data_IF_717748540623
#
_entry.id   IF_717748540623
#
_cell.length_a   1.000
_cell.length_b   1.000
_cell.length_c   1.000
_cell.angle_alpha   90.00
_cell.angle_beta   90.00
_cell.angle_gamma   90.00
#
_symmetry.space_group_name_H-M   'P 1'
#
loop_
_entity.id
_entity.type
_entity.pdbx_description
1 polymer ?
#
# COMPACT_ATOMS: atom_id res chain seq x y z
N UNK A 1 15.50 4.72 -10.06
CA UNK A 1 15.49 3.42 -9.25
C UNK A 1 15.66 3.65 -7.91
N UNK A 2 14.45 3.86 -6.94
CA UNK A 2 14.30 4.10 -5.18
C UNK A 2 14.95 2.57 -4.33
N UNK A 3 16.74 2.78 -4.52
CA UNK A 3 17.95 2.74 -3.61
C UNK A 3 17.44 1.55 -2.72
N UNK A 4 16.81 3.22 -1.67
CA UNK A 4 16.54 3.08 -0.30
C UNK A 4 15.26 3.54 -0.17
N UNK A 5 14.79 3.10 1.54
CA UNK A 5 13.79 3.09 1.98
C UNK A 5 13.37 4.93 2.20
N UNK A 6 11.84 5.27 2.10
CA UNK A 6 11.72 6.84 2.43
C UNK A 6 10.79 6.46 3.54
N UNK A 7 10.56 7.71 4.14
CA UNK A 7 10.16 8.19 5.80
C UNK A 7 9.48 9.24 5.50
N UNK A 8 8.20 8.81 5.82
CA UNK A 8 7.64 10.44 5.98
C UNK A 8 6.60 11.06 7.56
N UNK A 9 7.12 11.97 7.89
CA UNK A 9 6.54 12.36 8.96
C UNK A 9 5.68 13.84 8.67
N UNK A 10 4.03 13.31 8.92
CA UNK A 10 3.39 14.48 9.11
C UNK A 10 2.46 14.81 10.72
N UNK A 11 3.14 15.89 10.84
CA UNK A 11 2.90 16.49 12.22
C UNK A 11 2.43 18.32 12.36
N UNK A 12 0.91 18.39 12.56
CA UNK A 12 0.03 19.53 12.35
C UNK A 12 -0.09 19.48 11.02
N UNK A 13 0.84 21.20 10.73
CA UNK A 13 0.46 21.74 9.38
C UNK A 13 2.09 21.59 8.18
N UNK A 14 2.70 20.83 8.98
CA UNK A 14 4.28 20.43 8.95
C UNK A 14 4.20 18.70 7.93
N UNK A 15 5.05 18.74 7.02
CA UNK A 15 5.19 17.16 6.57
C UNK A 15 6.86 17.49 5.99
N UNK A 16 7.21 16.30 6.37
CA UNK A 16 8.84 16.04 6.88
C UNK A 16 9.03 14.74 5.87
N UNK A 17 9.93 14.57 5.13
CA UNK A 17 10.43 13.34 3.88
C UNK A 17 11.79 13.35 4.17
N UNK A 18 12.47 11.88 4.41
CA UNK A 18 13.56 11.53 4.36
C UNK A 18 14.37 10.49 3.58
N UNK A 19 15.49 10.28 3.56
CA UNK A 19 15.72 9.49 2.22
C UNK A 19 17.26 9.48 2.45
N UNK A 20 17.57 8.75 2.78
CA UNK A 20 19.34 8.41 3.20
C UNK A 20 20.36 9.12 1.77
N UNK A 21 19.92 8.59 0.79
CA UNK A 21 20.63 9.18 -0.26
C UNK A 21 20.25 10.49 -0.97
N UNK A 22 18.68 11.26 -0.32
CA UNK A 22 18.55 12.58 -1.08
C UNK A 22 18.07 13.32 -0.43
N UNK A 23 18.38 14.96 -0.33
CA UNK A 23 18.29 16.41 0.59
C UNK A 23 16.47 15.68 1.27
N UNK A 24 16.87 16.25 2.81
CA UNK A 24 15.26 16.10 3.25
C UNK A 24 14.61 17.45 2.73
N UNK A 25 13.49 16.94 2.87
CA UNK A 25 12.05 18.28 2.06
C UNK A 25 11.17 18.08 3.52
N UNK A 26 10.76 19.57 3.73
CA UNK A 26 10.05 20.04 4.67
C UNK A 26 9.75 20.78 3.96
N UNK A 27 7.14 20.67 4.50
CA UNK A 27 6.81 21.53 3.72
C UNK A 27 5.53 21.71 4.67
N UNK A 28 5.62 23.46 5.19
CA UNK A 28 4.10 23.44 5.51
C UNK A 28 2.77 23.35 4.35
N UNK A 29 2.06 22.18 4.42
CA UNK A 29 1.62 21.86 3.73
C UNK A 29 0.04 22.96 3.91
N UNK A 30 -0.47 23.39 5.13
CA UNK A 30 -1.07 24.67 4.94
C UNK A 30 -0.85 25.91 4.27
N UNK A 31 0.33 26.17 4.09
CA UNK A 31 0.55 27.66 3.67
C UNK A 31 0.97 27.14 2.25
N UNK A 32 1.69 26.20 1.91
CA UNK A 32 1.74 25.46 0.29
C UNK A 32 1.37 23.89 0.32
N UNK A 33 0.27 23.94 -0.13
CA UNK A 33 -0.33 23.16 -0.53
C UNK A 33 0.24 22.33 -1.77
N UNK A 34 0.81 22.61 -2.64
CA UNK A 34 1.26 22.39 -3.45
C UNK A 34 2.63 21.93 -3.41
N UNK A 35 3.89 22.01 -2.41
CA UNK A 35 4.47 21.37 -1.54
C UNK A 35 6.15 21.94 -3.04
N UNK A 36 5.57 23.31 -3.00
CA UNK A 36 6.69 24.12 -4.18
C UNK A 36 7.78 24.61 -3.74
N UNK A 37 7.59 24.76 -2.18
CA UNK A 37 9.06 25.03 -1.76
C UNK A 37 9.31 24.53 0.05
N UNK A 38 10.56 23.85 -0.63
CA UNK A 38 11.20 23.28 0.51
C UNK A 38 11.68 24.02 1.15
N UNK A 39 11.40 23.49 2.37
CA UNK A 39 11.71 24.43 3.76
C UNK A 39 12.92 23.84 4.51
N UNK A 40 13.36 22.56 4.18
CA UNK A 40 14.47 21.53 5.24
C UNK A 40 15.91 22.51 4.74
N UNK A 41 16.08 23.45 4.25
CA UNK A 41 17.33 24.31 3.94
C UNK A 41 17.04 25.93 4.26
N UNK A 42 16.27 26.07 4.95
CA UNK A 42 15.53 27.69 5.09
C UNK A 42 16.43 27.48 7.03
N UNK A 43 16.80 28.62 7.36
CA UNK A 43 17.20 29.20 7.99
C UNK A 43 16.30 28.88 9.36
N UNK A 44 14.88 29.82 9.00
CA UNK A 44 13.81 29.55 9.47
C UNK A 44 13.67 28.46 10.26
N UNK A 45 13.85 27.35 9.64
CA UNK A 45 12.90 25.92 9.82
C UNK A 45 14.44 24.90 10.56
N UNK A 46 15.17 25.47 10.27
CA UNK A 46 16.36 24.86 10.87
C UNK A 46 16.40 23.58 11.82
N UNK A 47 15.50 24.63 12.84
CA UNK A 47 15.31 23.51 14.43
C UNK A 47 14.65 22.35 14.41
N UNK A 48 13.54 22.69 13.25
CA UNK A 48 11.75 21.80 13.23
C UNK A 48 12.39 20.89 11.97
N UNK A 49 13.56 21.21 11.37
CA UNK A 49 14.21 20.29 9.97
C UNK A 49 14.96 19.13 11.31
N UNK A 50 15.93 19.63 11.91
CA UNK A 50 16.70 18.63 12.59
C UNK A 50 15.80 17.92 13.82
N UNK A 51 15.29 18.60 14.48
CA UNK A 51 13.84 17.59 15.27
C UNK A 51 13.31 16.72 14.33
N UNK A 52 12.85 16.59 13.30
CA UNK A 52 12.36 15.93 12.43
C UNK A 52 13.40 14.70 11.63
N UNK A 53 14.75 14.59 11.38
CA UNK A 53 15.55 14.27 11.23
C UNK A 53 16.10 13.23 12.45
N UNK A 54 16.42 14.09 13.64
CA UNK A 54 15.94 13.46 14.90
C UNK A 54 15.22 12.27 15.21
N UNK A 55 14.50 12.71 14.98
CA UNK A 55 12.46 11.66 15.41
C UNK A 55 12.80 10.70 13.98
N UNK A 56 13.43 10.27 12.97
CA UNK A 56 13.57 9.43 11.77
C UNK A 56 14.75 8.68 12.25
N UNK A 57 15.60 9.15 12.50
CA UNK A 57 16.57 8.16 13.15
C UNK A 57 16.31 7.37 14.15
N UNK A 58 15.54 8.04 15.08
CA UNK A 58 15.13 7.32 16.81
C UNK A 58 13.96 5.66 16.03
N UNK A 59 13.41 6.22 15.44
CA UNK A 59 11.79 5.70 14.40
C UNK A 59 12.30 4.41 13.77
N UNK A 60 13.35 4.71 13.04
CA UNK A 60 13.29 3.94 11.76
C UNK A 60 15.04 3.38 11.47
N UNK A 61 15.40 2.39 12.04
CA UNK A 61 16.76 1.90 11.57
C UNK A 61 16.33 1.40 10.22
N UNK A 62 16.70 2.35 8.97
CA UNK A 62 16.96 2.95 7.86
C UNK A 62 17.82 1.67 6.83
N UNK A 63 19.10 1.16 7.78
CA UNK A 63 19.98 0.28 7.06
C UNK A 63 19.53 -0.68 7.33
N UNK A 64 18.56 -1.35 8.71
CA UNK A 64 18.62 -2.41 8.37
C UNK A 64 16.64 -2.98 7.69
N UNK A 65 15.92 -1.75 7.70
CA UNK A 65 14.66 -1.96 6.65
C UNK A 65 15.91 -2.15 5.26
N UNK A 66 16.62 -1.38 4.70
CA UNK A 66 17.10 -1.10 3.45
C UNK A 66 17.93 -3.03 3.27
N UNK A 67 17.98 -3.77 4.57
CA UNK A 67 18.84 -4.84 4.27
C UNK A 67 16.95 -6.07 4.16
N UNK A 68 16.25 -5.83 4.94
CA UNK A 68 15.40 -6.80 4.76
C UNK A 68 14.52 -6.66 3.20
N UNK A 69 14.53 -5.32 2.80
CA UNK A 69 14.20 -5.00 1.50
C UNK A 69 14.63 -6.18 0.57
N UNK A 70 16.03 -5.81 0.65
CA UNK A 70 17.25 -6.23 -0.55
C UNK A 70 16.73 -7.68 -0.43
N UNK A 71 16.68 -8.25 1.00
CA UNK A 71 16.67 -10.02 1.36
C UNK A 71 15.46 -10.24 1.00
N UNK A 72 14.33 -9.79 0.67
CA UNK A 72 12.71 -9.68 0.32
C UNK A 72 12.84 -9.90 -1.30
N UNK A 73 13.40 -8.93 -2.03
CA UNK A 73 13.63 -8.77 -3.74
C UNK A 73 14.41 -10.05 -4.19
N UNK A 74 15.37 -10.42 -3.39
CA UNK A 74 16.20 -11.41 -3.75
C UNK A 74 15.80 -13.04 -3.86
N UNK A 75 14.74 -13.15 -2.19
CA UNK A 75 14.06 -14.17 -2.45
C UNK A 75 13.10 -13.92 -3.70
N UNK A 76 12.03 -13.24 -3.18
CA UNK A 76 11.23 -12.92 -4.87
C UNK A 76 11.64 -13.06 -6.15
N UNK A 77 12.83 -12.95 -6.75
CA UNK A 77 12.91 -13.25 -7.97
C UNK A 77 13.89 -14.55 -7.88
N UNK A 78 14.02 -15.51 -6.99
CA UNK A 78 14.16 -16.83 -7.46
C UNK A 78 12.99 -17.34 -7.36
N UNK A 79 11.76 -17.20 -6.20
CA UNK A 79 11.02 -17.85 -6.57
C UNK A 79 9.86 -17.36 -8.03
N UNK A 80 10.24 -16.47 -8.23
CA UNK A 80 9.11 -15.70 -9.74
C UNK A 80 10.20 -16.78 -10.88
N UNK A 81 10.95 -17.00 -11.48
CA UNK A 81 12.17 -17.45 -11.88
C UNK A 81 11.71 -18.85 -12.11
N UNK A 82 11.12 -19.27 -10.62
CA UNK A 82 10.88 -20.85 -10.80
C UNK A 82 9.25 -20.60 -11.03
N UNK A 83 8.78 -20.19 -11.20
CA UNK A 83 7.32 -20.27 -11.09
C UNK A 83 6.54 -19.55 -12.21
N UNK A 84 8.04 -18.62 -13.09
CA UNK A 84 7.58 -18.34 -14.22
C UNK A 84 7.46 -19.89 -15.39
N UNK A 85 7.98 -20.89 -14.72
CA UNK A 85 8.27 -21.87 -15.71
C UNK A 85 7.35 -22.80 -15.65
N UNK A 86 6.14 -22.30 -15.00
CA UNK A 86 4.86 -23.76 -15.07
C UNK A 86 3.45 -22.81 -14.88
N UNK A 87 3.62 -22.48 -16.08
CA UNK A 87 2.13 -21.99 -16.47
C UNK A 87 0.59 -22.32 -15.78
N UNK A 88 0.66 -23.43 -15.24
CA UNK A 88 -0.58 -23.71 -13.80
C UNK A 88 -0.52 -23.33 -12.53
N UNK A 89 0.02 -22.20 -12.18
CA UNK A 89 0.30 -21.59 -10.82
C UNK A 89 -0.48 -20.17 -11.34
N UNK A 90 -1.81 -19.98 -11.26
CA UNK A 90 -2.06 -18.68 -10.65
C UNK A 90 -2.27 -18.42 -9.42
N UNK A 91 -2.34 -17.21 -9.11
CA UNK A 91 -2.82 -16.79 -7.72
C UNK A 91 -3.71 -15.74 -7.85
N UNK A 92 -4.74 -15.58 -8.65
CA UNK A 92 -6.05 -15.14 -8.99
C UNK A 92 -6.69 -15.75 -8.18
N UNK A 93 -7.49 -15.00 -7.72
CA UNK A 93 -9.18 -15.59 -6.75
C UNK A 93 -10.06 -15.99 -7.92
N UNK A 94 -10.39 -17.30 -8.19
CA UNK A 94 -11.78 -17.77 -8.62
C UNK A 94 -12.86 -18.16 -7.77
N UNK A 95 -13.62 -16.97 -8.03
CA UNK A 95 -14.71 -17.13 -6.51
C UNK A 95 -15.70 -18.46 -7.04
N UNK A 96 -15.79 -18.98 -6.19
CA UNK A 96 -16.75 -20.75 -6.60
C UNK A 96 -18.10 -20.19 -6.77
N UNK A 97 -18.05 -20.80 -7.93
CA UNK A 97 -19.76 -20.05 -8.82
C UNK A 97 -20.58 -22.06 -8.88
N UNK A 98 -21.46 -21.93 -8.14
CA UNK A 98 -22.23 -22.91 -8.04
C UNK A 98 -23.31 -22.72 -9.03
N UNK A 99 -22.88 -23.27 -10.50
CA UNK A 99 -24.34 -22.58 -11.39
C UNK A 99 -24.88 -23.42 -12.26
N UNK A 100 -24.50 -25.11 -11.25
CA UNK A 100 -25.73 -26.06 -11.13
C UNK A 100 -26.64 -25.63 -10.70
N UNK A 101 -26.27 -24.93 -9.44
CA UNK A 101 -27.80 -24.63 -8.26
C UNK A 101 -27.81 -22.85 -8.19
N UNK A 102 -27.31 -22.64 -9.28
CA UNK A 102 -27.98 -20.55 -9.38
C UNK A 102 -29.02 -20.68 -10.31
N UNK A 103 -30.30 -19.75 -9.78
CA UNK A 103 -31.30 -19.43 -10.66
C UNK A 103 -32.01 -21.01 -10.44
N UNK A 104 -33.25 -21.01 -11.06
CA UNK A 104 -34.42 -21.77 -11.20
C UNK A 104 -33.65 -22.83 -12.20
N UNK A 105 -33.68 -24.63 -11.72
CA UNK A 105 -33.29 -25.06 -12.43
C UNK A 105 -34.54 -26.36 -12.46
N UNK A 106 -34.08 -27.86 -13.70
CA UNK A 106 -35.09 -28.68 -13.66
C UNK A 106 -35.68 -29.37 -11.99
N UNK A 107 -34.43 -29.37 -11.23
CA UNK A 107 -34.46 -30.00 -9.88
C UNK A 107 -34.95 -29.39 -8.93
N UNK A 108 -35.29 -28.03 -8.99
CA UNK A 108 -36.02 -27.41 -8.11
C UNK A 108 -37.91 -27.19 -8.75
N UNK A 109 -38.15 -26.69 -7.42
CA UNK A 109 -39.74 -26.59 -7.65
C UNK A 109 -39.87 -25.44 -7.50
N UNK A 110 -40.25 -24.85 -9.34
CA UNK A 110 -40.38 -23.09 -10.20
C UNK A 110 -41.33 -22.38 -8.71
N UNK A 111 -42.32 -23.03 -8.00
CA UNK A 111 -43.15 -22.37 -6.78
C UNK A 111 -42.34 -21.51 -5.63
N UNK A 112 -41.18 -22.36 -5.35
CA UNK A 112 -40.69 -21.91 -4.42
C UNK A 112 -39.38 -20.85 -4.42
N UNK A 113 -38.74 -21.34 -5.41
CA UNK A 113 -37.49 -20.56 -5.90
C UNK A 113 -37.88 -19.05 -6.29
N UNK A 114 -38.56 -19.15 -6.95
CA UNK A 114 -38.98 -17.51 -7.31
C UNK A 114 -39.39 -16.38 -6.21
N UNK A 115 -40.43 -16.82 -5.46
CA UNK A 115 -40.70 -16.50 -4.10
C UNK A 115 -38.95 -16.15 -3.44
N UNK A 116 -38.11 -17.14 -2.92
CA UNK A 116 -37.16 -16.88 -2.30
C UNK A 116 -36.11 -15.86 -2.65
N UNK A 117 -36.31 -15.72 -3.94
CA UNK A 117 -35.22 -15.08 -4.73
C UNK A 117 -35.17 -13.49 -4.73
N UNK A 118 -37.13 -13.31 -4.78
CA UNK A 118 -37.69 -12.00 -4.84
C UNK A 118 -37.36 -11.15 -3.49
N UNK A 119 -36.80 -9.98 -3.97
CA UNK A 119 -36.82 -8.65 -2.78
C UNK A 119 -37.71 -7.65 -3.13
N UNK A 120 -38.21 -6.65 -2.32
CA UNK A 120 -38.46 -7.28 -1.20
C UNK A 120 -39.84 -8.40 -1.25
N UNK A 121 -40.27 -9.20 -0.07
CA UNK A 121 -40.94 -10.42 0.00
C UNK A 121 -42.34 -9.93 -0.18
N UNK A 122 -43.27 -10.53 -1.07
CA UNK A 122 -44.70 -10.26 -0.92
C UNK A 122 -45.95 -10.54 0.31
N UNK A 123 -45.76 -9.84 1.45
CA UNK A 123 -46.65 -10.21 2.49
C UNK A 123 -47.79 -10.47 2.69
#
# INVERSE_FOLDING_TARGET
MTSHPMFMIRRGRHKYIHCDTDPPLLYDVEADPLERTNLADDPGSAGLAAAFAIETAQRWDSAGIRQRVLHSQRSRRVLHAAVESDSALSWDYSPVRDAANQYVRNHMDWAEAGPRSRLPRLT
#
